data_IF_658355089148
#
_entry.id   IF_658355089148
#
_cell.length_a   1.000
_cell.length_b   1.000
_cell.length_c   1.000
_cell.angle_alpha   90.00
_cell.angle_beta   90.00
_cell.angle_gamma   90.00
#
_symmetry.space_group_name_H-M   'P 1'
#
loop_
_entity.id
_entity.type
_entity.pdbx_description
1 polymer ?
#
# COMPACT_ATOMS: atom_id res chain seq x y z
N UNK A 1 23.12 -0.13 7.60
CA UNK A 1 22.17 -1.17 8.38
C UNK A 1 22.70 -2.62 8.25
N UNK A 2 22.39 -3.60 9.01
CA UNK A 2 22.77 -5.03 8.72
C UNK A 2 21.91 -6.08 7.96
N UNK A 3 20.82 -5.80 7.59
CA UNK A 3 20.02 -7.07 6.93
C UNK A 3 19.31 -7.63 7.72
N UNK A 4 19.29 -7.91 8.85
CA UNK A 4 19.20 -9.02 10.21
C UNK A 4 17.46 -9.39 9.41
N UNK A 5 17.15 -10.58 9.40
CA UNK A 5 15.85 -10.97 9.63
C UNK A 5 15.29 -10.76 10.23
N UNK A 6 13.71 -10.49 10.14
CA UNK A 6 12.68 -10.47 11.85
C UNK A 6 12.79 -11.62 12.61
N UNK A 7 13.10 -12.99 12.23
CA UNK A 7 13.88 -14.30 13.00
C UNK A 7 14.77 -14.19 14.06
N UNK A 8 15.73 -12.50 14.23
CA UNK A 8 16.90 -12.53 15.29
C UNK A 8 16.42 -12.19 16.42
N UNK A 9 14.61 -11.78 16.46
CA UNK A 9 13.92 -11.81 18.27
C UNK A 9 13.82 -13.53 18.40
N UNK A 10 14.11 -14.05 17.79
CA UNK A 10 14.04 -15.79 18.74
C UNK A 10 15.61 -16.13 18.70
N UNK A 11 16.76 -15.29 18.11
CA UNK A 11 18.43 -15.99 18.24
C UNK A 11 18.45 -15.54 19.96
N UNK A 12 19.03 -16.54 20.78
CA UNK A 12 19.64 -16.84 21.78
C UNK A 12 20.41 -15.88 22.44
N UNK A 13 21.69 -14.91 21.29
CA UNK A 13 22.05 -13.97 21.95
C UNK A 13 21.21 -12.57 21.94
N UNK A 14 20.62 -12.40 20.37
CA UNK A 14 20.51 -11.20 21.25
C UNK A 14 18.60 -11.48 22.09
N UNK A 15 18.08 -11.89 22.50
CA UNK A 15 17.48 -12.21 23.52
C UNK A 15 18.33 -11.79 24.97
N UNK A 16 19.35 -12.23 25.51
CA UNK A 16 20.27 -12.00 26.09
C UNK A 16 20.28 -10.99 26.34
N UNK A 17 21.15 -10.30 25.08
CA UNK A 17 21.45 -8.82 25.06
C UNK A 17 20.18 -8.36 25.14
N UNK A 18 19.18 -8.33 24.66
CA UNK A 18 17.71 -7.54 24.75
C UNK A 18 17.75 -7.76 26.54
N UNK A 19 17.47 -8.70 27.26
CA UNK A 19 17.50 -8.50 28.80
C UNK A 19 18.41 -7.99 29.46
N UNK A 20 20.00 -8.08 28.89
CA UNK A 20 20.53 -7.09 29.89
C UNK A 20 20.46 -5.47 29.58
N UNK A 21 19.90 -5.03 28.48
CA UNK A 21 19.22 -4.07 28.25
C UNK A 21 17.89 -3.44 29.21
N UNK A 22 17.07 -3.87 29.06
CA UNK A 22 15.93 -3.89 30.04
C UNK A 22 15.04 -5.27 29.87
N UNK A 23 15.29 -5.84 31.34
CA UNK A 23 15.07 -7.18 32.10
C UNK A 23 13.60 -7.42 31.77
N UNK A 24 12.23 -6.19 32.08
CA UNK A 24 11.13 -6.10 31.99
C UNK A 24 10.71 -6.20 30.83
N UNK A 25 11.37 -6.40 29.37
CA UNK A 25 10.97 -6.35 28.07
C UNK A 25 10.92 -7.34 28.18
N UNK A 26 9.93 -7.75 27.22
CA UNK A 26 9.31 -9.52 26.87
C UNK A 26 9.53 -9.24 25.13
N UNK A 27 10.61 -9.96 24.91
CA UNK A 27 11.01 -10.27 23.59
C UNK A 27 9.88 -10.66 22.74
N UNK A 28 9.34 -9.93 21.41
CA UNK A 28 8.06 -10.48 21.24
C UNK A 28 8.28 -11.43 19.78
N UNK A 29 7.34 -12.37 19.66
CA UNK A 29 7.79 -13.25 18.75
C UNK A 29 7.84 -12.86 17.48
N UNK A 30 8.47 -13.50 16.33
CA UNK A 30 8.51 -12.91 14.80
C UNK A 30 7.52 -13.02 14.53
N UNK A 31 6.43 -13.89 14.69
CA UNK A 31 4.94 -13.82 14.52
C UNK A 31 3.99 -12.89 15.13
N UNK A 32 4.14 -12.16 15.65
CA UNK A 32 3.61 -11.48 16.48
C UNK A 32 4.09 -9.92 16.18
N UNK A 33 5.35 -9.92 15.72
CA UNK A 33 6.13 -8.24 15.25
C UNK A 33 5.64 -8.45 13.47
N UNK A 34 5.69 -9.88 13.20
CA UNK A 34 5.18 -9.67 11.63
C UNK A 34 3.70 -9.65 11.37
N UNK A 35 2.34 -9.91 12.27
CA UNK A 35 1.09 -9.61 12.61
C UNK A 35 1.03 -8.00 13.13
N UNK A 36 2.40 -7.38 13.78
CA UNK A 36 2.07 -5.79 14.49
C UNK A 36 2.51 -5.12 12.65
N UNK A 37 3.17 -5.19 11.78
CA UNK A 37 4.02 -5.31 10.20
C UNK A 37 2.82 -4.45 9.23
N UNK A 38 1.58 -5.59 9.72
CA UNK A 38 0.27 -5.76 8.73
C UNK A 38 -0.66 -5.08 9.40
N UNK A 39 -0.75 -4.93 10.44
CA UNK A 39 -2.00 -4.17 11.05
C UNK A 39 -1.37 -2.85 11.10
N UNK A 40 0.47 -1.76 10.76
CA UNK A 40 0.38 -0.93 10.62
C UNK A 40 0.36 -0.34 9.27
N UNK A 41 0.50 -1.73 8.38
CA UNK A 41 0.36 -1.31 6.65
C UNK A 41 -1.00 -1.35 6.50
N UNK A 42 -2.09 -2.46 7.22
CA UNK A 42 -3.82 -1.87 6.59
C UNK A 42 -4.02 -0.91 7.53
N UNK A 43 -3.43 -0.21 8.18
CA UNK A 43 -4.09 0.91 8.88
C UNK A 43 -3.44 2.08 7.95
N UNK A 44 -2.18 2.16 7.53
CA UNK A 44 -1.62 3.32 6.92
C UNK A 44 -2.60 3.08 5.65
N UNK A 45 -2.79 1.85 4.60
CA UNK A 45 -3.60 1.65 3.24
C UNK A 45 -4.71 2.57 3.83
N UNK A 46 -5.57 2.27 5.28
CA UNK A 46 -7.10 2.71 4.91
C UNK A 46 -7.05 4.05 4.81
N UNK A 47 -5.77 4.86 5.99
CA UNK A 47 -5.36 6.60 5.97
C UNK A 47 -5.63 7.37 4.27
N UNK A 48 -4.53 6.17 3.65
CA UNK A 48 -4.34 7.08 2.40
C UNK A 48 -6.03 6.54 1.52
N UNK A 49 -6.32 5.78 1.44
CA UNK A 49 -7.80 5.53 0.70
C UNK A 49 -8.35 6.64 0.81
N UNK A 50 -8.94 6.93 2.60
CA UNK A 50 -9.53 8.03 2.69
C UNK A 50 -8.97 9.44 2.44
N UNK A 51 -7.51 9.63 2.22
CA UNK A 51 -6.68 10.88 1.64
C UNK A 51 -7.59 11.03 0.21
N UNK A 52 -7.32 9.86 -0.79
CA UNK A 52 -7.49 10.06 -2.17
C UNK A 52 -9.34 10.33 -2.30
N UNK A 53 -9.89 9.50 -1.71
CA UNK A 53 -11.25 9.91 -1.61
C UNK A 53 -12.02 10.88 -1.10
N UNK A 54 -11.19 11.89 -0.30
CA UNK A 54 -11.61 13.24 0.31
C UNK A 54 -10.90 14.44 -0.67
N UNK A 55 -9.93 13.64 -1.41
CA UNK A 55 -9.41 14.57 -2.45
C UNK A 55 -10.32 14.85 -3.74
N UNK A 56 -10.50 16.38 -3.76
CA UNK A 56 -11.27 16.32 -5.23
C UNK A 56 -10.38 16.96 -6.64
N UNK A 57 -9.28 17.20 -6.06
CA UNK A 57 -8.20 17.24 -7.05
C UNK A 57 -7.39 16.08 -8.13
N UNK A 58 -6.95 16.20 -8.98
CA UNK A 58 -6.27 15.36 -9.75
C UNK A 58 -5.02 14.24 -9.36
N UNK A 59 -5.04 13.52 -9.43
CA UNK A 59 -4.56 12.22 -8.79
C UNK A 59 -3.40 11.92 -10.06
N UNK A 60 -2.50 11.70 -9.78
CA UNK A 60 -1.14 11.18 -10.78
C UNK A 60 -0.66 10.03 -10.29
N UNK A 61 -0.92 8.88 -11.12
CA UNK A 61 -0.24 7.54 -10.63
C UNK A 61 1.30 7.53 -11.61
N UNK A 62 2.36 7.31 -10.80
CA UNK A 62 3.84 7.10 -11.09
C UNK A 62 4.09 5.55 -11.03
N UNK A 63 4.70 5.12 -11.64
CA UNK A 63 5.57 3.54 -11.66
C UNK A 63 6.88 3.31 -11.36
N UNK A 64 7.55 3.21 -10.78
CA UNK A 64 9.05 2.80 -10.36
C UNK A 64 9.47 1.21 -10.58
N UNK A 65 10.10 0.93 -11.76
CA UNK A 65 10.41 -0.64 -12.28
C UNK A 65 12.16 -0.41 -12.05
N UNK A 66 12.62 -1.52 -10.60
CA UNK A 66 13.69 -1.88 -10.90
C UNK A 66 14.27 -3.53 -10.90
N UNK A 67 15.66 -3.95 -10.98
CA UNK A 67 16.00 -5.12 -10.83
C UNK A 67 16.66 -5.29 -9.69
N UNK A 68 16.37 -5.85 -8.47
CA UNK A 68 17.15 -6.00 -7.68
C UNK A 68 19.04 -7.02 -8.26
N UNK A 69 19.91 -6.42 -8.28
CA UNK A 69 20.76 -7.49 -9.29
C UNK A 69 20.96 -8.55 -8.00
N UNK A 70 21.32 -8.54 -6.98
CA UNK A 70 21.42 -9.42 -6.05
C UNK A 70 20.55 -10.98 -6.14
N UNK A 71 19.26 -10.60 -6.85
CA UNK A 71 18.44 -11.47 -6.62
C UNK A 71 17.71 -11.84 -8.30
N UNK A 72 17.92 -10.87 -9.46
CA UNK A 72 17.42 -11.15 -10.63
C UNK A 72 16.32 -11.00 -10.04
N UNK A 73 15.62 -10.26 -9.62
CA UNK A 73 13.51 -10.38 -9.54
C UNK A 73 13.52 -8.90 -9.97
N UNK A 74 12.35 -8.78 -10.40
CA UNK A 74 12.00 -7.11 -11.00
C UNK A 74 11.19 -6.80 -9.85
N UNK A 75 11.26 -5.76 -9.36
CA UNK A 75 10.03 -4.75 -8.44
C UNK A 75 9.52 -4.26 -9.28
N UNK A 76 8.05 -3.71 -8.92
CA UNK A 76 7.30 -2.20 -9.23
C UNK A 76 7.25 -1.41 -7.37
N UNK A 77 7.30 -0.12 -7.46
CA UNK A 77 6.54 0.65 -6.61
C UNK A 77 5.78 1.43 -7.72
N UNK A 78 3.93 1.50 -7.10
CA UNK A 78 3.18 2.38 -7.74
C UNK A 78 3.40 3.62 -6.49
N UNK A 79 3.14 4.94 -7.25
CA UNK A 79 2.91 5.64 -6.18
C UNK A 79 1.82 6.71 -6.69
N UNK A 80 1.27 7.04 -5.84
CA UNK A 80 0.05 7.99 -6.03
C UNK A 80 0.55 9.49 -5.55
N UNK A 81 0.44 10.88 -6.22
CA UNK A 81 0.80 11.96 -6.30
C UNK A 81 -0.45 13.07 -6.24
N UNK A 82 -0.85 13.91 -5.57
CA UNK A 82 -1.96 14.94 -5.65
C UNK A 82 -1.53 16.28 -4.92
N UNK A 83 -2.08 17.14 -4.75
CA UNK A 83 -2.23 18.27 -4.44
C UNK A 83 -3.42 18.18 -3.00
N UNK A 84 -2.93 18.20 -1.83
CA UNK A 84 -4.08 18.62 -0.92
C UNK A 84 -5.07 20.23 -1.32
N UNK A 85 -6.63 19.89 -0.19
CA UNK A 85 -6.57 21.03 0.09
C UNK A 85 -6.11 22.33 0.83
N UNK A 86 -4.69 22.09 1.50
CA UNK A 86 -3.45 23.11 1.92
C UNK A 86 -2.80 23.17 0.65
N UNK A 87 -2.66 23.40 -0.57
CA UNK A 87 -1.93 23.12 -1.51
C UNK A 87 -0.65 22.31 -1.60
N UNK A 88 -0.45 21.68 -0.92
CA UNK A 88 0.38 20.56 -0.85
C UNK A 88 0.67 19.39 -1.51
N UNK A 89 2.07 18.90 -2.16
CA UNK A 89 1.72 17.83 -2.63
C UNK A 89 2.10 16.93 -1.77
N UNK A 90 1.36 15.37 -2.17
CA UNK A 90 1.43 14.51 -0.96
C UNK A 90 1.69 13.63 -2.34
N UNK A 91 2.68 12.60 -1.77
CA UNK A 91 3.57 11.35 -2.46
C UNK A 91 2.87 9.97 -1.47
N UNK A 92 2.23 9.24 -2.34
CA UNK A 92 2.11 8.28 -1.41
C UNK A 92 2.29 6.81 -2.03
N UNK A 93 2.97 5.98 -1.83
CA UNK A 93 2.79 4.51 -1.95
C UNK A 93 1.80 3.62 -1.70
N UNK A 94 0.91 3.14 -3.05
CA UNK A 94 0.09 2.48 -3.37
C UNK A 94 0.22 0.50 -3.04
N UNK A 95 1.44 0.66 -3.68
CA UNK A 95 1.72 -1.06 -4.06
C UNK A 95 3.06 -1.01 -4.22
N UNK A 96 3.39 -1.93 -3.82
CA UNK A 96 5.00 -2.98 -3.57
C UNK A 96 4.95 -4.40 -4.29
N UNK A 97 5.26 -4.38 -5.82
CA UNK A 97 5.06 -5.46 -6.49
C UNK A 97 6.45 -6.45 -6.81
N UNK A 98 6.36 -7.34 -6.50
CA UNK A 98 7.04 -8.95 -7.19
C UNK A 98 6.79 -8.84 -8.48
N UNK A 99 7.70 -8.89 -9.54
CA UNK A 99 7.21 -9.25 -10.79
C UNK A 99 8.63 -10.17 -11.19
N UNK A 100 7.70 -11.33 -11.34
CA UNK A 100 9.01 -12.58 -11.54
C UNK A 100 9.05 -12.20 -13.16
N UNK A 101 10.30 -12.41 -13.67
CA UNK A 101 10.73 -12.92 -14.98
C UNK A 101 9.98 -13.30 -15.57
N UNK A 102 9.68 -13.32 -16.95
CA UNK A 102 10.15 -12.37 -18.22
C UNK A 102 9.56 -11.23 -17.81
N UNK A 103 9.56 -9.71 -17.59
CA UNK A 103 9.28 -8.74 -17.46
C UNK A 103 8.77 -7.51 -19.17
N UNK A 104 7.67 -8.53 -19.38
CA UNK A 104 6.85 -8.41 -20.25
C UNK A 104 5.85 -7.20 -20.31
N UNK A 105 5.73 -6.61 -21.18
CA UNK A 105 4.62 -5.27 -21.05
C UNK A 105 3.40 -5.23 -20.45
N UNK A 106 2.76 -6.61 -20.94
CA UNK A 106 1.56 -7.04 -20.38
C UNK A 106 1.54 -7.52 -18.93
N UNK A 107 2.57 -7.89 -18.25
CA UNK A 107 2.62 -7.82 -17.05
C UNK A 107 2.62 -7.37 -15.94
N UNK A 108 3.67 -5.92 -16.82
CA UNK A 108 3.68 -4.52 -15.97
C UNK A 108 2.27 -3.97 -16.41
N UNK A 109 1.80 -3.95 -17.26
CA UNK A 109 0.00 -3.26 -17.30
C UNK A 109 -0.64 -3.55 -16.44
N UNK A 110 -0.77 -5.50 -16.59
CA UNK A 110 -1.95 -5.71 -15.04
C UNK A 110 -1.38 -5.65 -14.20
N UNK A 111 -0.19 -5.45 -13.33
CA UNK A 111 0.15 -4.85 -12.21
C UNK A 111 -0.30 -3.58 -11.89
N UNK A 112 -0.47 -2.57 -12.94
CA UNK A 112 -0.57 -1.40 -12.55
C UNK A 112 -2.04 -1.46 -12.54
N UNK A 113 -2.77 -1.97 -13.50
CA UNK A 113 -4.53 -2.13 -13.59
C UNK A 113 -4.94 -2.65 -12.47
N UNK A 114 -4.57 -3.76 -11.60
CA UNK A 114 -4.52 -4.11 -10.61
C UNK A 114 -4.43 -3.53 -9.70
N UNK A 115 -3.52 -2.50 -9.63
CA UNK A 115 -3.55 -1.29 -8.48
C UNK A 115 -4.19 0.03 -8.43
N UNK A 116 -4.93 0.39 -9.90
CA UNK A 116 -5.27 1.48 -9.99
C UNK A 116 -7.01 0.84 -9.64
N UNK A 117 -7.03 -0.25 -9.94
CA UNK A 117 -8.85 -0.68 -8.87
C UNK A 117 -8.65 -1.06 -6.91
N UNK A 118 -7.71 -0.83 -6.85
CA UNK A 118 -7.27 0.01 -5.50
C UNK A 118 -7.91 0.91 -4.88
N UNK A 119 -7.52 2.23 -5.91
CA UNK A 119 -7.77 3.35 -6.42
C UNK A 119 -9.57 3.55 -6.27
N UNK A 120 -10.03 2.24 -7.09
CA UNK A 120 -11.28 2.16 -7.30
C UNK A 120 -12.08 1.87 -6.13
N UNK A 121 -11.65 0.93 -5.88
CA UNK A 121 -12.86 0.11 -4.60
C UNK A 121 -13.20 1.59 -3.56
N UNK A 122 -11.94 2.13 -3.12
CA UNK A 122 -12.27 3.56 -2.44
C UNK A 122 -13.40 4.49 -2.71
N UNK A 123 -13.64 4.50 -4.50
CA UNK A 123 -14.48 5.29 -4.42
C UNK A 123 -16.04 4.36 -5.00
N UNK A 124 -15.96 3.22 -5.13
CA UNK A 124 -17.12 2.40 -5.13
C UNK A 124 -18.24 2.08 -3.41
N UNK A 125 -17.32 2.12 -2.73
CA UNK A 125 -17.94 2.13 -1.14
C UNK A 125 -19.32 3.81 -1.40
N UNK A 126 -19.26 4.20 -2.25
CA UNK A 126 -20.28 6.17 -2.36
C UNK A 126 -21.34 5.56 -2.75
N UNK A 127 -20.92 3.95 -3.81
CA UNK A 127 -22.34 4.14 -5.12
C UNK A 127 -23.17 3.35 -4.77
N UNK A 128 -23.01 2.79 -3.47
CA UNK A 128 -24.00 1.55 -2.76
C UNK A 128 -25.12 2.49 -2.09
N UNK A 129 -24.62 3.52 -1.61
CA UNK A 129 -25.42 4.40 -0.70
C UNK A 129 -26.24 5.52 -1.14
N UNK A 130 -26.45 5.47 -2.53
CA UNK A 130 -27.50 6.37 -3.12
C UNK A 130 -28.14 5.52 -4.08
N UNK A 131 -28.74 4.22 -3.13
CA UNK A 131 -29.79 3.36 -3.78
C UNK A 131 -31.06 2.57 -3.46
N UNK A 132 -31.03 3.52 -2.01
CA UNK A 132 -32.02 3.15 -1.27
C UNK A 132 -33.19 4.39 -0.92
N UNK A 133 -33.19 5.41 -1.82
CA UNK A 133 -34.05 6.11 -2.21
C UNK A 133 -34.65 6.36 -3.23
N UNK A 134 -35.50 5.73 -3.79
CA UNK A 134 -36.72 5.39 -4.61
C UNK A 134 -37.05 6.57 -4.23
N UNK A 135 -37.02 7.82 -5.67
CA UNK A 135 -37.46 8.16 -6.60
C UNK A 135 -36.98 9.64 -7.61
N UNK A 136 -37.66 9.73 -8.43
CA UNK A 136 -37.14 10.70 -9.78
C UNK A 136 -36.18 10.70 -10.28
N UNK A 137 -35.75 9.71 -11.30
CA UNK A 137 -35.84 11.07 -13.07
C UNK A 137 -34.26 10.95 -13.25
N UNK A 138 -34.23 9.73 -14.38
CA UNK A 138 -33.50 10.66 -15.61
C UNK A 138 -32.20 10.98 -15.15
N UNK A 139 -30.91 10.45 -15.28
CA UNK A 139 -29.81 10.39 -16.64
C UNK A 139 -28.42 10.12 -16.58
N UNK A 140 -28.56 9.24 -17.65
CA UNK A 140 -27.22 8.64 -17.97
C UNK A 140 -26.40 9.53 -18.47
N UNK A 141 -24.90 9.53 -17.22
CA UNK A 141 -23.37 10.26 -17.81
C UNK A 141 -22.65 8.97 -17.35
N UNK A 142 -22.19 8.10 -18.21
CA UNK A 142 -21.04 7.63 -18.06
C UNK A 142 -19.82 8.63 -18.09
N UNK A 143 -18.79 9.07 -17.26
CA UNK A 143 -17.48 9.75 -17.91
C UNK A 143 -16.15 8.69 -17.26
N UNK A 144 -15.56 8.51 -18.41
CA UNK A 144 -14.36 7.95 -18.15
C UNK A 144 -14.05 9.26 -19.32
N UNK A 145 -13.03 10.03 -19.02
CA UNK A 145 -12.19 11.14 -19.30
C UNK A 145 -11.62 12.08 -17.71
#
# INVERSE_FOLDING_TARGET
>A
MHDYPLSIVEHVGFRRFVVGLQPLFQVPARNTIKKDIFCVYDFGKDSIMKLLDANDGRVAITSDIWTASNQKKGFMAVTAHFINSSWILQSHVLRFIYIPAPHTAEKLCHALVDCSKVVEEAATVMNEIESDDDDIGARSIAWLE
#
